data_IF_765757779369
#
_entry.id   IF_765757779369
#
_cell.length_a   1.000
_cell.length_b   1.000
_cell.length_c   1.000
_cell.angle_alpha   90.00
_cell.angle_beta   90.00
_cell.angle_gamma   90.00
#
_symmetry.space_group_name_H-M   'P 1'
#
loop_
_entity.id
_entity.type
_entity.pdbx_description
1 polymer ?
#
# COMPACT_ATOMS: atom_id res chain seq x y z
N UNK A 1 -13.15 6.14 3.64
CA UNK A 1 -11.81 5.68 2.96
C UNK A 1 -10.77 5.32 3.51
N UNK A 2 -9.91 5.38 4.64
CA UNK A 2 -9.78 4.35 5.54
C UNK A 2 -9.80 3.56 5.89
N UNK A 3 -11.13 3.09 6.50
CA UNK A 3 -11.95 2.25 6.87
C UNK A 3 -12.55 1.13 6.13
N UNK A 4 -12.54 1.78 4.80
CA UNK A 4 -12.33 0.73 4.06
C UNK A 4 -11.67 0.19 3.57
N UNK A 5 -10.29 0.91 2.93
CA UNK A 5 -8.97 0.33 2.77
C UNK A 5 -8.86 -0.93 4.10
N UNK A 6 -9.05 -1.04 5.32
CA UNK A 6 -9.00 -1.83 5.97
C UNK A 6 -10.23 -2.75 6.21
N UNK A 7 -11.08 -2.62 5.76
CA UNK A 7 -12.14 -4.03 5.63
C UNK A 7 -11.50 -4.43 4.29
N UNK A 8 -11.07 -3.80 3.68
CA UNK A 8 -10.51 -4.37 2.53
C UNK A 8 -9.94 -5.48 2.26
N UNK A 9 -8.72 -5.40 3.29
CA UNK A 9 -7.54 -5.99 3.55
C UNK A 9 -8.31 -7.10 4.52
N UNK A 10 -9.07 -6.76 5.64
CA UNK A 10 -9.67 -8.18 6.52
C UNK A 10 -10.51 -9.01 5.69
N UNK A 11 -11.27 -8.58 4.45
CA UNK A 11 -12.55 -9.27 3.55
C UNK A 11 -11.08 -10.20 2.87
N UNK A 12 -9.98 -10.10 2.60
CA UNK A 12 -9.18 -10.97 2.05
C UNK A 12 -7.93 -11.49 2.72
N UNK A 13 -8.59 -11.64 4.32
CA UNK A 13 -7.80 -12.20 5.25
C UNK A 13 -6.33 -11.46 5.89
N UNK A 14 -5.96 -10.61 5.26
CA UNK A 14 -4.72 -9.53 5.39
C UNK A 14 -4.92 -8.74 6.46
N UNK A 15 -3.92 -8.73 7.41
CA UNK A 15 -3.41 -7.59 7.95
C UNK A 15 -3.47 -6.22 7.68
N UNK A 16 -4.22 -5.62 8.02
CA UNK A 16 -4.39 -3.96 7.91
C UNK A 16 -3.13 -3.46 8.61
N UNK A 17 -1.72 -3.90 8.38
CA UNK A 17 -0.66 -2.99 8.34
C UNK A 17 -0.51 -1.70 8.00
N UNK A 18 0.28 -0.61 8.64
CA UNK A 18 0.66 0.90 7.90
C UNK A 18 1.18 1.06 6.62
N UNK A 19 2.40 -0.46 6.71
CA UNK A 19 2.31 -0.36 4.89
C UNK A 19 1.54 -0.85 4.46
N UNK A 20 0.79 -1.81 4.97
CA UNK A 20 -0.64 -2.02 3.23
C UNK A 20 -1.69 -1.35 3.14
N UNK A 21 -1.90 -0.42 4.16
CA UNK A 21 -2.75 0.48 4.14
C UNK A 21 -1.75 1.97 3.34
N UNK A 22 -0.70 2.15 3.23
CA UNK A 22 -0.03 2.97 2.68
C UNK A 22 0.19 2.96 1.10
N UNK A 23 0.36 1.37 1.03
CA UNK A 23 0.35 1.09 -0.87
C UNK A 23 -0.92 1.18 -1.40
N UNK A 24 -2.18 0.45 -0.25
CA UNK A 24 -3.45 0.79 -1.18
C UNK A 24 -4.03 2.67 -1.46
N UNK A 25 -3.97 3.12 0.04
CA UNK A 25 -3.80 4.99 -0.75
C UNK A 25 -3.12 5.20 -1.78
N UNK A 26 -1.93 5.24 -2.26
CA UNK A 26 -0.82 5.19 -3.20
C UNK A 26 -1.39 4.56 -4.58
N UNK A 27 -2.04 3.34 -4.80
CA UNK A 27 -3.11 3.02 -5.63
C UNK A 27 -4.02 3.59 -5.63
N UNK A 28 -4.91 4.06 -4.62
CA UNK A 28 -6.05 4.61 -4.93
C UNK A 28 -5.86 5.79 -5.48
N UNK A 29 -4.41 6.73 -5.06
CA UNK A 29 -4.04 8.21 -5.59
C UNK A 29 -3.68 8.40 -7.46
N UNK A 30 -2.63 6.98 -7.53
CA UNK A 30 -2.33 6.80 -9.09
C UNK A 30 -2.49 5.04 -9.52
N UNK A 31 -3.58 5.21 -9.94
CA UNK A 31 -4.14 3.68 -10.83
C UNK A 31 -2.98 3.67 -12.05
N UNK A 32 -3.01 2.33 -11.69
CA UNK A 32 -1.25 1.77 -12.68
C UNK A 32 -0.41 2.76 -12.92
N UNK A 33 0.12 3.46 -11.95
CA UNK A 33 1.49 3.75 -11.02
C UNK A 33 2.39 2.47 -10.98
N UNK A 34 3.44 2.95 -11.42
CA UNK A 34 4.55 2.26 -11.31
C UNK A 34 4.60 1.50 -10.29
N UNK A 35 5.90 1.06 -10.03
CA UNK A 35 6.43 0.29 -8.50
C UNK A 35 6.94 1.70 -7.76
N UNK A 36 8.21 1.97 -8.86
CA UNK A 36 9.21 3.23 -8.25
C UNK A 36 8.08 4.49 -8.11
N UNK A 37 7.19 4.88 -8.51
CA UNK A 37 6.02 5.78 -8.49
C UNK A 37 5.24 5.52 -6.93
N UNK A 38 5.00 3.99 -6.67
CA UNK A 38 4.32 3.66 -5.77
C UNK A 38 5.17 3.92 -4.43
N UNK A 39 6.53 3.18 -4.76
CA UNK A 39 7.88 3.51 -3.89
C UNK A 39 7.50 4.90 -2.81
N UNK A 40 7.75 6.06 -4.23
CA UNK A 40 8.09 7.50 -3.52
C UNK A 40 6.82 8.13 -2.85
N UNK A 41 5.93 7.04 -3.53
CA UNK A 41 4.30 7.80 -2.62
C UNK A 41 4.18 6.86 -0.96
N UNK A 42 4.63 5.80 -0.90
CA UNK A 42 4.56 5.08 0.48
C UNK A 42 5.23 5.29 1.84
N UNK A 43 6.64 5.94 0.65
CA UNK A 43 7.76 6.80 1.57
C UNK A 43 7.39 8.29 1.65
N UNK A 44 6.70 9.05 1.43
CA UNK A 44 6.21 10.15 1.67
C UNK A 44 5.14 10.21 2.61
N UNK A 45 4.39 9.15 2.89
CA UNK A 45 3.37 8.83 3.73
C UNK A 45 4.42 8.05 5.10
N UNK A 46 5.16 7.02 5.25
CA UNK A 46 5.72 6.44 6.12
C UNK A 46 7.14 7.09 6.73
N UNK A 47 7.32 8.15 5.81
CA UNK A 47 9.16 8.24 6.05
C UNK A 47 10.27 7.74 5.41
N UNK A 48 10.08 5.92 5.85
CA UNK A 48 11.16 4.70 5.28
C UNK A 48 10.59 3.52 5.34
N UNK A 49 10.71 3.35 3.82
CA UNK A 49 10.27 1.84 3.52
C UNK A 49 11.07 1.44 2.47
N UNK A 50 11.35 0.08 2.65
CA UNK A 50 12.48 -0.70 1.68
C UNK A 50 11.75 -0.57 0.40
N UNK A 51 12.34 -0.31 -0.91
CA UNK A 51 11.25 -1.29 -2.08
C UNK A 51 10.78 -2.29 -1.87
N UNK A 52 11.60 -3.58 -1.50
CA UNK A 52 11.00 -4.58 -2.03
C UNK A 52 9.99 -4.90 -0.46
N UNK A 53 9.89 -4.17 0.74
CA UNK A 53 8.58 -4.23 1.57
C UNK A 53 7.29 -3.80 0.55
N UNK A 54 7.58 -2.62 -0.40
CA UNK A 54 6.40 -2.09 -1.15
C UNK A 54 6.05 -3.36 -2.37
N UNK A 55 6.69 -3.82 -3.09
CA UNK A 55 6.68 -5.13 -4.05
C UNK A 55 6.12 -6.35 -3.22
N UNK A 56 6.47 -6.78 -1.90
CA UNK A 56 6.10 -8.08 -0.94
C UNK A 56 4.77 -7.27 -0.68
N UNK A 57 4.14 -5.85 -0.71
CA UNK A 57 2.90 -5.68 -0.60
C UNK A 57 1.51 -6.13 -1.21
N UNK A 58 2.13 -5.28 -2.85
CA UNK A 58 1.58 -5.41 -4.22
C UNK A 58 1.40 -6.79 -4.42
N UNK A 59 2.45 -7.96 -4.26
CA UNK A 59 2.34 -9.36 -4.73
C UNK A 59 1.13 -9.91 -3.86
N UNK A 60 0.98 -9.09 -2.53
CA UNK A 60 -0.20 -9.88 -1.48
C UNK A 60 -1.78 -9.43 -1.85
N UNK A 61 -1.54 -7.91 -2.15
CA UNK A 61 -2.77 -7.28 -2.30
C UNK A 61 -3.66 -7.58 -4.21
#
# INVERSE_FOLDING_TARGET
MSADLVQLLRSRGLHSTAQRLAVLRALEARPHGTAEELTRLVRGDLGTVSRQAVYDALALL
#
